data_IF_366075116589
#
_entry.id   IF_366075116589
#
_cell.length_a   1.000
_cell.length_b   1.000
_cell.length_c   1.000
_cell.angle_alpha   90.00
_cell.angle_beta   90.00
_cell.angle_gamma   90.00
#
_symmetry.space_group_name_H-M   'P 1'
#
loop_
_entity.id
_entity.type
_entity.pdbx_description
1 polymer ?
#
# COMPACT_ATOMS: atom_id res chain seq x y z
N UNK A 1 -3.28 -1.62 35.11
CA UNK A 1 -1.79 -2.05 35.53
C UNK A 1 -1.33 -1.42 33.96
N UNK A 2 -0.40 -0.85 33.84
CA UNK A 2 0.40 -0.37 33.08
C UNK A 2 1.40 -1.54 32.25
N UNK A 3 1.14 -1.82 31.15
CA UNK A 3 2.29 -2.71 30.32
C UNK A 3 3.17 -1.95 29.56
N UNK A 4 4.60 -2.89 29.29
CA UNK A 4 5.93 -2.55 28.94
C UNK A 4 6.16 -3.61 27.91
N UNK A 5 6.64 -3.18 27.08
CA UNK A 5 7.41 -4.33 26.24
C UNK A 5 8.10 -3.83 25.85
N UNK A 6 9.37 -4.58 26.54
CA UNK A 6 10.64 -4.87 26.29
C UNK A 6 11.25 -6.09 25.19
N UNK A 7 11.96 -5.10 23.61
CA UNK A 7 12.34 -6.55 22.95
C UNK A 7 14.14 -6.00 23.21
N UNK A 8 14.53 -7.37 23.25
CA UNK A 8 16.30 -7.32 23.86
C UNK A 8 17.16 -7.60 22.34
N UNK A 9 16.99 -6.27 21.79
CA UNK A 9 17.43 -5.84 20.62
C UNK A 9 19.47 -6.52 20.74
N UNK A 10 19.88 -5.97 22.02
CA UNK A 10 21.07 -6.48 22.81
C UNK A 10 21.33 -8.15 22.01
N UNK A 11 20.62 -9.01 22.70
CA UNK A 11 21.21 -10.14 22.14
C UNK A 11 21.43 -10.50 20.01
N UNK A 12 20.84 -9.70 19.71
CA UNK A 12 20.84 -9.49 18.13
C UNK A 12 22.47 -8.53 17.45
N UNK A 13 23.36 -8.06 18.71
CA UNK A 13 24.48 -7.45 18.49
C UNK A 13 24.15 -5.59 18.43
N UNK A 14 22.85 -5.29 18.62
CA UNK A 14 23.11 -3.88 19.17
C UNK A 14 23.34 -3.64 20.43
N UNK A 15 23.43 -2.13 20.83
CA UNK A 15 23.63 -1.66 21.97
C UNK A 15 22.80 -1.03 23.03
N UNK A 16 21.46 -1.10 21.94
CA UNK A 16 20.30 -0.70 23.12
C UNK A 16 18.93 -1.82 23.23
N UNK A 17 18.37 -1.59 24.12
CA UNK A 17 16.79 -2.35 23.85
C UNK A 17 15.88 -1.44 23.66
N UNK A 18 14.33 -1.86 22.77
CA UNK A 18 13.46 -1.50 22.86
C UNK A 18 12.67 -1.26 23.89
N UNK A 19 12.27 -0.06 24.57
CA UNK A 19 10.98 -0.43 25.03
C UNK A 19 9.40 0.41 24.91
N UNK A 20 8.43 -0.15 24.63
CA UNK A 20 7.47 0.31 24.46
C UNK A 20 6.40 0.06 25.32
N UNK A 21 5.77 1.45 25.91
CA UNK A 21 4.73 1.56 26.81
C UNK A 21 3.25 1.03 26.06
N UNK A 22 2.21 0.78 26.90
CA UNK A 22 1.19 0.32 25.87
C UNK A 22 -0.08 1.41 25.41
N UNK A 23 -0.73 1.25 24.83
CA UNK A 23 -1.71 2.10 24.33
C UNK A 23 -2.36 3.29 25.51
N UNK A 24 -2.37 2.90 26.37
CA UNK A 24 -2.94 4.23 27.86
C UNK A 24 -2.18 5.03 27.47
N UNK A 25 -0.37 4.89 27.23
CA UNK A 25 0.87 5.72 27.64
C UNK A 25 0.85 6.02 26.17
N UNK A 26 0.02 5.81 24.97
CA UNK A 26 0.38 6.43 24.09
C UNK A 26 1.30 6.04 22.96
N UNK A 27 1.89 4.67 23.39
CA UNK A 27 2.76 3.69 22.86
C UNK A 27 4.03 4.83 22.70
N UNK A 28 4.30 5.08 23.54
CA UNK A 28 5.77 5.96 23.42
C UNK A 28 6.44 4.64 23.58
N UNK A 29 7.56 4.95 23.02
CA UNK A 29 8.86 4.19 22.51
C UNK A 29 10.24 4.59 22.99
N UNK A 30 11.07 3.51 23.62
CA UNK A 30 12.45 4.18 24.19
C UNK A 30 13.89 3.45 23.45
N UNK A 31 14.75 3.64 22.99
CA UNK A 31 15.73 3.44 23.04
C UNK A 31 16.31 2.99 24.13
N UNK A 32 17.14 1.81 24.96
CA UNK A 32 17.44 1.61 26.43
C UNK A 32 19.12 1.10 26.08
N UNK A 33 19.79 2.49 26.36
CA UNK A 33 21.00 2.09 26.49
C UNK A 33 21.91 2.21 28.10
N UNK A 34 22.89 1.37 28.35
CA UNK A 34 23.61 1.65 29.64
C UNK A 34 22.89 3.06 30.16
N UNK A 35 23.55 4.01 29.70
CA UNK A 35 23.47 5.40 30.01
C UNK A 35 22.58 6.47 30.26
N UNK A 36 21.40 5.39 29.17
CA UNK A 36 19.78 6.19 29.80
C UNK A 36 18.95 5.69 28.93
N UNK A 37 17.79 6.34 28.58
CA UNK A 37 17.07 6.51 27.68
C UNK A 37 16.65 7.19 26.44
N UNK A 38 16.36 7.15 25.20
CA UNK A 38 16.23 7.94 23.83
C UNK A 38 14.84 7.58 23.53
N UNK A 39 14.16 8.74 23.12
CA UNK A 39 12.83 8.21 22.79
C UNK A 39 12.84 7.43 21.00
N UNK A 40 11.96 6.59 20.84
CA UNK A 40 11.78 6.79 19.33
C UNK A 40 11.47 7.72 18.50
N UNK A 41 12.17 7.68 17.57
CA UNK A 41 11.83 8.95 16.27
C UNK A 41 10.48 8.96 15.71
N UNK A 42 10.90 7.44 15.35
CA UNK A 42 9.81 6.53 14.10
C UNK A 42 9.52 5.43 14.04
N UNK A 43 9.25 5.10 13.39
CA UNK A 43 8.69 3.51 13.48
C UNK A 43 10.03 2.41 13.51
N UNK A 44 9.93 1.50 14.14
CA UNK A 44 10.56 0.49 14.31
C UNK A 44 11.44 -0.33 12.90
N UNK A 45 10.36 -0.48 12.10
CA UNK A 45 10.76 -1.29 10.56
C UNK A 45 10.60 -2.81 10.95
N UNK A 46 10.02 -3.26 11.68
CA UNK A 46 9.36 -4.39 12.26
C UNK A 46 7.88 -4.34 12.73
N UNK A 47 7.63 -5.67 11.99
CA UNK A 47 5.80 -6.35 11.84
C UNK A 47 5.02 -5.87 13.55
N UNK A 48 4.25 -6.00 13.55
CA UNK A 48 3.54 -6.64 15.22
C UNK A 48 3.71 -8.16 15.39
N UNK A 49 3.76 -8.81 14.04
CA UNK A 49 4.07 -10.42 14.33
C UNK A 49 5.27 -10.73 15.07
N UNK A 50 6.36 -9.80 14.55
CA UNK A 50 7.52 -10.27 15.05
C UNK A 50 7.79 -9.45 16.65
N UNK A 51 7.01 -8.17 17.11
CA UNK A 51 7.22 -7.71 17.98
C UNK A 51 6.54 -8.60 19.34
N UNK A 52 5.10 -9.19 18.87
CA UNK A 52 4.36 -10.38 20.04
C UNK A 52 5.08 -11.24 20.40
N UNK A 53 6.11 -11.27 19.57
CA UNK A 53 7.38 -12.97 20.42
C UNK A 53 7.87 -12.49 21.55
N UNK A 54 8.21 -10.85 21.34
CA UNK A 54 8.78 -10.10 22.85
C UNK A 54 7.50 -10.15 24.09
N UNK A 55 6.34 -10.16 23.37
CA UNK A 55 5.23 -9.98 24.71
C UNK A 55 4.71 -11.22 24.83
N UNK A 56 5.68 -12.03 25.86
CA UNK A 56 5.51 -13.32 26.54
C UNK A 56 4.10 -13.97 27.39
N UNK A 57 3.16 -12.70 27.75
CA UNK A 57 2.41 -12.73 28.37
C UNK A 57 0.61 -11.98 27.60
N UNK A 58 1.37 -11.88 26.40
CA UNK A 58 0.02 -11.34 25.61
C UNK A 58 -0.68 -9.72 26.11
N UNK A 59 0.41 -9.50 27.02
CA UNK A 59 -0.45 -8.26 27.96
C UNK A 59 -0.79 -7.25 27.74
N UNK A 60 0.71 -6.97 26.79
CA UNK A 60 0.88 -5.67 26.10
C UNK A 60 0.08 -5.62 24.90
N UNK A 61 0.19 -6.85 23.97
CA UNK A 61 -0.84 -6.71 22.51
C UNK A 61 -2.38 -6.17 23.20
N UNK A 62 -2.98 -7.20 23.92
CA UNK A 62 -3.95 -6.72 24.78
C UNK A 62 -4.53 -5.43 24.58
N UNK A 63 -3.51 -4.27 25.03
CA UNK A 63 -4.23 -2.69 24.95
C UNK A 63 -4.38 -2.35 23.81
N UNK A 64 -3.95 -2.81 23.14
CA UNK A 64 -4.02 -2.47 21.51
C UNK A 64 -5.38 -2.32 21.21
N UNK A 65 -6.25 -1.77 20.32
CA UNK A 65 -7.85 -1.90 20.24
C UNK A 65 -8.07 -2.52 18.98
N UNK A 66 -8.79 -3.94 19.28
CA UNK A 66 -8.19 -5.04 17.72
C UNK A 66 -8.38 -4.23 16.57
N UNK A 67 -9.62 -3.54 16.16
CA UNK A 67 -9.81 -2.63 14.96
C UNK A 67 -8.74 -2.36 14.55
N UNK A 68 -8.10 -1.73 15.29
CA UNK A 68 -6.90 -0.77 14.93
C UNK A 68 -5.61 -1.50 14.10
N UNK A 69 -5.58 -2.52 14.83
CA UNK A 69 -4.84 -3.61 14.84
C UNK A 69 -4.94 -4.48 12.98
N UNK A 70 -6.07 -4.67 13.18
CA UNK A 70 -6.65 -5.55 12.17
C UNK A 70 -6.56 -3.94 10.90
N UNK A 71 -6.83 -3.08 10.63
CA UNK A 71 -6.67 -2.26 9.82
C UNK A 71 -5.48 -1.89 9.74
N UNK A 72 -4.34 -1.95 10.46
CA UNK A 72 -2.86 -1.58 10.48
C UNK A 72 -2.38 -3.00 10.16
N UNK A 73 -2.92 -4.41 9.88
CA UNK A 73 -2.24 -5.42 9.58
C UNK A 73 -1.54 -5.55 8.31
N UNK A 74 -2.21 -4.68 7.31
CA UNK A 74 -2.16 -4.64 5.86
C UNK A 74 -0.68 -3.27 5.79
N UNK A 75 -0.02 -3.54 6.64
CA UNK A 75 0.74 -2.61 6.56
C UNK A 75 1.88 -2.57 7.30
N UNK A 76 2.56 -3.57 7.65
CA UNK A 76 3.34 -4.38 8.29
C UNK A 76 4.89 -3.83 8.90
N UNK A 77 5.39 -3.08 7.44
CA UNK A 77 6.03 -2.16 7.88
C UNK A 77 6.01 -0.48 8.91
N UNK A 78 5.08 -0.41 8.63
CA UNK A 78 4.70 0.58 9.08
C UNK A 78 3.34 0.90 10.25
N UNK A 79 3.31 -0.49 10.46
CA UNK A 79 2.24 -0.50 11.63
C UNK A 79 2.11 -0.16 13.19
N UNK A 80 3.76 -0.57 13.44
CA UNK A 80 3.59 0.61 14.71
C UNK A 80 3.76 2.14 14.38
N UNK A 81 3.79 2.52 13.73
CA UNK A 81 4.18 3.84 13.39
C UNK A 81 2.48 4.63 13.01
N UNK A 82 2.05 4.12 12.54
CA UNK A 82 0.62 4.06 12.35
C UNK A 82 -0.55 3.94 13.33
N UNK A 83 0.22 3.39 14.74
CA UNK A 83 -0.89 3.22 15.93
C UNK A 83 -0.41 4.33 16.51
N UNK A 84 0.92 4.11 16.56
CA UNK A 84 1.49 5.32 17.50
C UNK A 84 0.72 6.94 17.64
N UNK A 85 0.67 6.95 15.91
CA UNK A 85 -0.02 8.31 15.41
C UNK A 85 -1.30 8.22 16.14
N UNK A 86 -1.84 7.16 15.75
CA UNK A 86 -3.40 7.19 16.15
C UNK A 86 -3.87 7.15 17.63
N UNK A 87 -2.84 6.52 18.10
CA UNK A 87 -2.88 6.93 19.97
C UNK A 87 -2.42 8.38 20.61
N UNK A 88 -2.05 9.24 19.79
CA UNK A 88 -1.50 9.94 19.84
C UNK A 88 -2.55 11.46 19.00
N UNK A 89 -3.07 11.52 18.11
CA UNK A 89 -4.46 11.88 17.87
C UNK A 89 -5.31 11.82 17.23
N UNK A 90 -6.48 12.34 17.30
CA UNK A 90 -7.77 12.08 16.96
C UNK A 90 -7.96 12.05 15.28
N UNK A 91 -7.15 13.07 14.92
CA UNK A 91 -6.93 12.76 13.16
C UNK A 91 -6.38 11.77 12.45
N UNK A 92 -5.47 11.48 13.50
CA UNK A 92 -4.92 9.97 12.36
C UNK A 92 -5.68 8.51 13.17
N UNK A 93 -6.67 8.34 14.11
CA UNK A 93 -7.80 7.96 14.53
C UNK A 93 -8.75 7.97 13.16
N UNK A 94 -9.22 9.15 12.65
CA UNK A 94 -9.83 9.31 11.65
C UNK A 94 -9.59 9.06 10.39
N UNK A 95 -7.99 9.29 9.91
CA UNK A 95 -7.27 8.59 8.48
C UNK A 95 -7.18 6.88 8.99
N UNK A 96 -7.23 6.71 10.11
CA UNK A 96 -6.31 4.89 9.88
C UNK A 96 -7.85 4.24 9.81
N UNK A 97 -9.26 4.95 10.27
CA UNK A 97 -10.28 4.15 10.07
C UNK A 97 -11.06 4.63 8.45
N UNK A 98 -11.32 5.62 8.29
CA UNK A 98 -11.40 5.61 6.66
C UNK A 98 -10.40 5.53 5.54
N UNK A 99 -9.43 6.26 5.64
CA UNK A 99 -8.14 5.73 4.34
C UNK A 99 -6.65 5.57 4.80
N UNK A 100 -6.49 4.46 5.70
CA UNK A 100 -5.75 3.68 6.24
C UNK A 100 -4.13 4.26 5.61
N UNK A 101 -4.35 3.60 3.78
CA UNK A 101 -3.16 4.17 2.73
C UNK A 101 -2.85 5.91 3.38
N UNK A 102 -3.37 6.93 3.48
CA UNK A 102 -3.02 8.27 3.85
C UNK A 102 -1.89 7.84 4.86
N UNK A 103 -2.51 7.05 5.92
CA UNK A 103 -1.79 7.62 6.91
C UNK A 103 -0.36 6.42 7.14
N UNK A 104 -0.27 5.56 6.38
CA UNK A 104 0.71 4.84 5.72
C UNK A 104 1.90 5.41 4.70
N UNK A 105 0.93 6.30 3.76
CA UNK A 105 2.14 7.54 3.23
C UNK A 105 2.90 8.21 3.94
N UNK A 106 2.14 8.74 5.15
CA UNK A 106 2.60 9.75 5.94
C UNK A 106 3.96 9.14 6.44
N UNK A 107 3.41 7.75 7.16
CA UNK A 107 4.58 6.73 7.75
C UNK A 107 6.17 6.73 6.89
N UNK A 108 5.75 6.23 5.75
CA UNK A 108 6.49 5.39 4.49
C UNK A 108 7.35 7.22 4.24
N UNK A 109 6.70 8.31 4.10
CA UNK A 109 7.90 9.56 3.87
C UNK A 109 8.24 10.12 5.29
N UNK A 110 8.24 9.64 6.22
CA UNK A 110 8.48 10.24 8.00
C UNK A 110 8.85 9.00 8.66
N UNK A 111 9.31 7.75 8.58
CA UNK A 111 9.75 6.79 9.06
C UNK A 111 10.56 6.88 10.29
N UNK A 112 11.39 8.02 10.14
CA UNK A 112 12.13 8.58 11.52
C UNK A 112 12.07 9.70 11.59
N UNK A 113 11.04 10.51 11.32
CA UNK A 113 10.06 11.12 12.26
C UNK A 113 8.75 11.90 12.67
N UNK A 114 8.53 10.80 14.04
CA UNK A 114 7.17 10.75 14.17
C UNK A 114 6.19 12.16 14.23
N UNK A 115 7.46 13.12 14.79
CA UNK A 115 6.60 14.71 15.10
C UNK A 115 6.11 15.22 13.55
N UNK A 116 6.95 14.88 12.35
CA UNK A 116 6.63 15.65 11.42
C UNK A 116 5.36 14.88 11.00
N UNK A 117 5.67 13.55 11.04
CA UNK A 117 4.27 12.53 10.71
C UNK A 117 3.04 13.09 11.32
N UNK A 118 3.34 13.27 12.40
CA UNK A 118 1.91 13.92 13.38
C UNK A 118 1.04 15.25 13.44
N UNK A 119 2.26 16.49 12.69
CA UNK A 119 2.01 17.50 12.40
C UNK A 119 1.46 17.32 11.02
N UNK A 120 1.44 16.33 10.41
CA UNK A 120 0.85 16.35 8.94
C UNK A 120 -0.20 15.75 8.61
N UNK A 121 -0.16 14.47 10.05
CA UNK A 121 -1.46 13.63 10.23
C UNK A 121 -2.89 14.63 10.55
N UNK A 122 -2.44 16.02 11.11
CA UNK A 122 -3.29 16.59 11.55
C UNK A 122 -4.08 17.46 10.31
N UNK A 123 -3.37 17.86 9.76
CA UNK A 123 -3.88 18.10 8.20
C UNK A 123 -5.14 17.58 7.66
N UNK A 124 -5.79 18.30 6.29
CA UNK A 124 -7.22 17.70 5.84
C UNK A 124 -6.78 16.57 4.89
N UNK A 125 -6.83 15.35 4.29
CA UNK A 125 -6.67 14.64 3.61
C UNK A 125 -5.74 15.20 2.08
N UNK A 126 -6.87 15.79 1.35
CA UNK A 126 -5.91 16.53 0.65
C UNK A 126 -4.46 17.70 0.79
N UNK A 127 -4.73 18.16 1.45
CA UNK A 127 -3.14 19.32 2.17
C UNK A 127 -2.23 18.11 2.61
N UNK A 128 -2.75 16.83 3.15
CA UNK A 128 -1.95 15.74 3.26
C UNK A 128 -0.44 15.30 1.96
N UNK A 129 -1.68 14.78 1.09
CA UNK A 129 -1.05 14.50 -0.45
C UNK A 129 -0.26 15.65 -0.76
N UNK A 130 -0.95 16.62 -1.20
CA UNK A 130 0.22 17.75 -1.40
C UNK A 130 1.28 18.17 -0.90
N UNK A 131 1.08 17.86 0.23
CA UNK A 131 2.60 18.09 1.03
C UNK A 131 3.59 16.99 1.29
N UNK A 132 2.69 15.38 0.95
CA UNK A 132 3.54 14.84 0.17
C UNK A 132 4.37 14.50 -0.94
N UNK A 133 3.83 15.37 -1.99
CA UNK A 133 4.27 15.65 -2.89
C UNK A 133 3.05 14.92 -4.28
N UNK A 134 1.96 14.15 -4.04
CA UNK A 134 1.03 13.50 -4.40
C UNK A 134 -0.42 14.35 -5.07
N UNK A 135 -0.88 14.03 -6.30
CA UNK A 135 -2.19 14.03 -6.59
C UNK A 135 -3.17 14.13 -5.65
N UNK A 136 -3.75 16.00 -5.43
CA UNK A 136 -4.77 16.23 -4.26
C UNK A 136 -5.79 16.13 -4.82
N UNK A 137 -5.93 15.77 -6.17
CA UNK A 137 -7.59 15.87 -6.33
C UNK A 137 -8.48 14.78 -5.54
N UNK A 138 -9.88 15.12 -6.22
CA UNK A 138 -10.98 14.24 -5.56
C UNK A 138 -10.91 13.05 -6.13
N UNK A 139 -9.91 12.92 -7.60
CA UNK A 139 -9.64 11.54 -7.64
C UNK A 139 -9.00 10.59 -7.27
N UNK A 140 -8.23 11.24 -6.77
CA UNK A 140 -7.29 10.39 -5.77
C UNK A 140 -7.47 9.79 -4.76
N UNK A 141 -8.91 10.60 -4.03
CA UNK A 141 -9.57 9.94 -2.75
C UNK A 141 -10.38 9.01 -3.28
N UNK A 142 -10.91 9.05 -4.53
CA UNK A 142 -11.71 7.78 -4.78
C UNK A 142 -11.10 6.94 -5.24
N UNK A 143 -9.75 6.88 -5.68
CA UNK A 143 -9.09 5.90 -6.32
C UNK A 143 -8.66 5.73 -5.15
N UNK A 144 -8.48 5.99 -3.45
CA UNK A 144 -7.89 5.53 -2.46
C UNK A 144 -8.94 4.60 -1.55
N UNK A 145 -10.52 5.16 -2.11
CA UNK A 145 -11.26 4.34 -1.44
C UNK A 145 -11.66 2.93 -2.24
N UNK A 146 -11.16 2.38 -3.11
CA UNK A 146 -11.08 1.38 -4.10
C UNK A 146 -10.01 0.41 -3.58
N UNK A 147 -9.04 1.16 -3.10
CA UNK A 147 -7.98 -0.02 -2.81
C UNK A 147 -8.07 -1.26 -1.93
N UNK A 148 -7.70 -2.37 -2.41
CA UNK A 148 -7.99 -3.89 -1.62
C UNK A 148 -6.46 -3.97 -1.55
N UNK A 149 -5.63 -3.77 -0.56
CA UNK A 149 -4.66 -4.31 -0.33
C UNK A 149 -4.23 -5.13 1.03
N UNK A 150 -3.37 -6.08 0.47
CA UNK A 150 -3.47 -7.23 1.42
C UNK A 150 -1.66 -7.39 2.20
N UNK A 151 -0.48 -6.60 1.03
CA UNK A 151 0.41 -6.46 1.29
C UNK A 151 1.45 -7.70 1.65
N UNK A 152 1.03 -8.66 0.68
CA UNK A 152 1.70 -10.26 0.03
C UNK A 152 2.51 -10.16 -0.29
N UNK A 153 2.97 -9.25 -1.32
CA UNK A 153 4.31 -8.33 -2.43
C UNK A 153 5.45 -7.95 -1.57
N UNK A 154 4.16 -6.59 -0.64
CA UNK A 154 5.34 -5.95 0.00
C UNK A 154 5.65 -4.36 -0.63
N UNK A 155 5.18 -4.36 -2.07
CA UNK A 155 5.33 -3.15 -3.00
C UNK A 155 4.50 -2.58 -3.36
N UNK A 156 3.56 -2.60 -2.68
CA UNK A 156 2.13 -2.45 -3.13
C UNK A 156 2.02 -0.86 -2.81
N UNK A 157 2.47 0.21 -1.82
CA UNK A 157 2.85 1.45 -1.53
C UNK A 157 3.47 2.15 -2.42
N UNK A 158 4.96 1.53 -3.06
CA UNK A 158 5.50 2.31 -3.97
C UNK A 158 4.52 2.45 -5.11
N UNK A 159 3.62 1.26 -6.10
CA UNK A 159 3.11 1.15 -6.42
C UNK A 159 1.93 2.80 -6.58
N UNK A 160 1.45 2.50 -5.54
CA UNK A 160 0.43 3.64 -5.01
C UNK A 160 1.32 5.00 -5.16
N UNK A 161 2.12 5.62 -4.69
CA UNK A 161 3.10 6.16 -4.89
C UNK A 161 3.26 6.69 -6.51
N UNK A 162 3.37 6.07 -7.54
CA UNK A 162 3.75 5.82 -8.49
C UNK A 162 2.80 6.19 -9.57
N UNK A 163 1.39 5.47 -9.01
CA UNK A 163 0.09 6.02 -9.51
C UNK A 163 -0.64 7.44 -9.05
N UNK A 164 0.21 7.73 -7.75
CA UNK A 164 -0.42 8.85 -7.40
C UNK A 164 0.26 10.36 -7.79
N UNK A 165 1.55 9.85 -8.79
CA UNK A 165 2.34 11.26 -9.42
C UNK A 165 1.57 12.31 -9.83
N UNK A 166 1.18 13.67 -9.60
CA UNK A 166 0.77 14.31 -10.38
C UNK A 166 0.47 14.70 -11.62
N UNK A 167 1.62 14.53 -12.02
CA UNK A 167 1.51 15.15 -13.61
C UNK A 167 1.39 14.05 -14.34
N UNK A 168 1.14 12.61 -14.47
CA UNK A 168 0.92 11.48 -15.14
C UNK A 168 -0.87 11.46 -15.54
N UNK A 169 -1.33 11.80 -13.70
CA UNK A 169 -2.40 11.65 -13.40
C UNK A 169 -3.02 10.14 -13.84
N UNK A 170 -2.40 9.42 -13.48
CA UNK A 170 -2.67 7.79 -13.84
C UNK A 170 -4.06 7.19 -12.85
N UNK A 171 -4.28 7.83 -11.76
CA UNK A 171 -5.64 7.66 -11.21
C UNK A 171 -6.97 7.61 -12.03
N UNK A 172 -6.98 8.29 -12.65
CA UNK A 172 -8.04 8.32 -14.23
C UNK A 172 -7.90 7.39 -14.78
N UNK A 173 -7.16 6.54 -14.93
CA UNK A 173 -7.73 5.11 -15.79
C UNK A 173 -7.74 4.35 -14.53
N UNK A 174 -8.26 4.08 -13.34
CA UNK A 174 -8.65 3.40 -12.50
C UNK A 174 -10.25 3.44 -12.03
N UNK A 175 -11.16 4.51 -13.13
CA UNK A 175 -11.98 5.31 -12.98
C UNK A 175 -13.28 4.16 -13.01
N UNK A 176 -13.02 3.22 -13.70
CA UNK A 176 -14.31 1.97 -13.82
C UNK A 176 -13.96 0.95 -13.31
N UNK A 177 -13.01 0.99 -12.49
CA UNK A 177 -12.75 -0.88 -11.54
C UNK A 177 -13.88 -0.14 -10.27
N UNK A 178 -14.78 -1.82 -10.05
CA UNK A 178 -15.05 -1.60 -8.56
C UNK A 178 -14.23 -1.14 -7.28
N UNK A 179 -13.24 -2.14 -7.82
CA UNK A 179 -12.42 -2.51 -6.31
C UNK A 179 -10.74 -2.14 -7.36
N UNK A 180 -9.44 -1.84 -6.70
CA UNK A 180 -8.15 -1.71 -6.66
C UNK A 180 -7.36 -2.58 -6.14
N UNK A 181 -6.93 -4.04 -6.36
CA UNK A 181 -6.19 -4.64 -5.92
C UNK A 181 -4.81 -4.53 -6.61
N UNK A 182 -3.64 -5.71 -6.03
CA UNK A 182 -2.69 -5.52 -6.44
C UNK A 182 -2.69 -5.92 -7.77
N UNK A 183 -3.35 -7.28 -8.30
CA UNK A 183 -3.18 -7.55 -9.63
C UNK A 183 -3.55 -6.21 -10.67
N UNK A 184 -4.48 -5.29 -9.98
CA UNK A 184 -4.67 -4.15 -10.75
C UNK A 184 -3.58 -3.21 -11.12
N UNK A 185 -3.12 -2.65 -9.77
CA UNK A 185 -1.90 -2.25 -10.04
C UNK A 185 -0.25 -2.90 -10.79
N UNK A 186 -0.35 -4.09 -10.91
CA UNK A 186 0.62 -4.71 -11.44
C UNK A 186 0.10 -4.47 -13.13
N UNK A 187 -1.08 -4.88 -13.39
CA UNK A 187 -1.32 -4.76 -14.86
C UNK A 187 -0.78 -3.41 -15.31
N UNK A 188 -1.19 -2.07 -14.72
CA UNK A 188 -0.65 -0.79 -14.88
C UNK A 188 0.78 -0.69 -14.95
N UNK A 189 1.43 -1.23 -14.18
CA UNK A 189 3.33 -1.23 -14.03
C UNK A 189 3.50 -1.87 -15.58
N UNK A 190 3.01 -3.07 -16.15
CA UNK A 190 3.69 -3.66 -16.85
C UNK A 190 2.83 -3.66 -18.57
N UNK A 191 1.79 -3.34 -18.01
CA UNK A 191 0.80 -2.88 -19.72
C UNK A 191 -0.06 -1.54 -19.48
N UNK A 192 0.11 -0.41 -19.01
CA UNK A 192 -0.32 0.89 -19.01
C UNK A 192 -1.54 1.26 -19.40
N UNK A 193 -1.41 0.27 -21.00
CA UNK A 193 -2.49 0.67 -21.87
C UNK A 193 -3.79 -0.33 -21.77
N UNK A 194 -3.54 -1.43 -21.08
CA UNK A 194 -4.54 -2.14 -21.07
C UNK A 194 -5.05 -1.92 -19.57
N UNK A 195 -4.58 -1.04 -18.69
CA UNK A 195 -5.63 -0.27 -17.56
C UNK A 195 -6.61 0.30 -17.77
N UNK A 196 -8.04 0.38 -17.43
CA UNK A 196 -9.03 0.69 -17.61
C UNK A 196 -9.32 0.90 -19.17
N UNK A 197 -9.27 -0.36 -20.00
CA UNK A 197 -9.81 -1.13 -20.96
C UNK A 197 -10.96 -2.09 -20.36
N UNK A 198 -11.31 -2.39 -21.34
CA UNK A 198 -12.77 -3.80 -21.05
C UNK A 198 -11.71 -4.60 -20.44
N UNK A 199 -10.64 -5.08 -21.46
CA UNK A 199 -9.83 -6.30 -21.32
C UNK A 199 -9.38 -6.61 -20.15
N UNK A 200 -8.69 -4.89 -20.30
CA UNK A 200 -7.51 -5.08 -19.13
C UNK A 200 -8.50 -5.14 -17.33
N UNK A 201 -9.61 -4.62 -17.30
CA UNK A 201 -11.00 -4.98 -15.96
C UNK A 201 -11.09 -6.64 -16.32
N UNK A 202 -11.45 -6.99 -16.98
CA UNK A 202 -11.70 -8.36 -17.38
C UNK A 202 -10.93 -9.08 -17.12
N UNK A 203 -9.60 -9.33 -16.99
CA UNK A 203 -8.18 -9.47 -16.84
C UNK A 203 -7.78 -9.72 -15.55
N UNK A 204 -8.20 -8.69 -15.07
CA UNK A 204 -8.08 -8.41 -13.69
C UNK A 204 -9.10 -9.17 -12.47
N UNK A 205 -10.37 -8.98 -12.75
CA UNK A 205 -11.61 -9.90 -12.37
C UNK A 205 -11.52 -11.49 -12.84
N UNK A 206 -10.61 -11.81 -13.71
CA UNK A 206 -11.26 -13.03 -14.19
C UNK A 206 -9.57 -13.80 -13.00
N UNK A 207 -8.89 -13.53 -12.43
CA UNK A 207 -7.52 -13.51 -11.92
C UNK A 207 -6.27 -13.66 -12.64
N UNK A 208 -6.36 -13.43 -14.18
CA UNK A 208 -5.66 -14.15 -14.96
C UNK A 208 -3.84 -13.54 -15.53
N UNK A 209 -3.44 -12.97 -14.50
CA UNK A 209 -2.29 -11.89 -14.82
C UNK A 209 -0.97 -12.35 -14.33
N UNK A 210 -1.33 -13.36 -14.05
CA UNK A 210 0.26 -13.67 -13.12
C UNK A 210 0.69 -14.97 -14.06
N UNK A 211 0.81 -14.80 -15.17
CA UNK A 211 1.40 -16.15 -16.16
C UNK A 211 2.16 -15.27 -17.00
N UNK A 212 3.32 -15.65 -17.21
CA UNK A 212 4.38 -15.15 -17.81
C UNK A 212 4.31 -15.20 -19.29
N UNK A 213 3.26 -16.39 -19.85
CA UNK A 213 3.21 -16.66 -20.81
C UNK A 213 2.28 -15.58 -21.42
N UNK A 214 1.43 -14.81 -21.08
CA UNK A 214 0.69 -13.93 -21.48
C UNK A 214 0.74 -12.82 -22.14
N UNK A 215 2.11 -12.46 -21.64
CA UNK A 215 2.80 -11.25 -21.73
C UNK A 215 3.12 -10.98 -22.93
N UNK A 216 4.02 -12.30 -23.52
CA UNK A 216 4.13 -12.89 -25.10
C UNK A 216 2.58 -12.23 -25.95
N UNK A 217 1.84 -13.00 -25.57
CA UNK A 217 0.76 -12.77 -26.10
C UNK A 217 0.23 -11.16 -26.51
N UNK A 218 0.38 -10.56 -26.05
CA UNK A 218 0.09 -9.28 -26.32
C UNK A 218 0.78 -8.79 -26.98
N UNK A 219 2.36 -8.60 -26.87
CA UNK A 219 3.46 -7.68 -28.12
C UNK A 219 3.14 -8.69 -29.17
N UNK A 220 2.76 -10.03 -29.38
CA UNK A 220 2.68 -10.84 -30.57
C UNK A 220 1.84 -10.29 -30.74
N UNK A 221 0.36 -10.27 -30.51
CA UNK A 221 -0.76 -9.50 -31.18
C UNK A 221 -0.55 -8.37 -31.45
N UNK A 222 0.24 -7.34 -31.15
CA UNK A 222 0.28 -6.06 -31.74
C UNK A 222 1.22 -6.42 -32.51
N UNK A 223 2.49 -7.10 -33.07
CA UNK A 223 2.78 -7.16 -34.23
C UNK A 223 2.34 -7.98 -35.09
N UNK A 224 1.01 -8.73 -34.57
CA UNK A 224 0.61 -9.41 -35.65
C UNK A 224 -0.57 -8.15 -36.83
N UNK A 225 -0.83 -7.54 -35.64
CA UNK A 225 -1.82 -6.58 -36.19
C UNK A 225 -1.00 -5.16 -37.09
N UNK A 226 0.25 -5.29 -36.78
CA UNK A 226 0.60 -3.98 -37.42
C UNK A 226 1.15 -4.83 -38.90
N UNK A 227 1.83 -6.01 -38.72
CA UNK A 227 2.31 -6.87 -39.59
C UNK A 227 0.73 -7.28 -40.91
N UNK A 228 -0.44 -7.00 -40.30
CA UNK A 228 -1.52 -6.85 -40.96
C UNK A 228 -2.33 -5.90 -41.17
N UNK A 229 -1.24 -4.98 -41.32
CA UNK A 229 -2.02 -3.53 -41.71
C UNK A 229 -3.41 -3.29 -40.66
N UNK A 230 -4.02 -3.98 -39.90
CA UNK A 230 -4.88 -3.04 -39.15
C UNK A 230 -5.16 -1.97 -38.70
N UNK A 231 -5.72 -1.13 -38.81
CA UNK A 231 -5.83 0.17 -37.92
C UNK A 231 -6.07 0.32 -36.14
N UNK A 232 -5.06 0.79 -35.87
CA UNK A 232 -5.21 0.76 -34.31
C UNK A 232 -4.95 -0.44 -33.70
N UNK A 233 -3.82 -1.61 -33.79
CA UNK A 233 -3.89 -2.89 -32.97
C UNK A 233 -4.34 -2.98 -31.94
N UNK A 234 -3.82 -1.45 -31.07
CA UNK A 234 -4.21 -1.55 -29.71
C UNK A 234 -5.54 -1.50 -29.03
N UNK A 235 -6.37 -0.38 -30.00
CA UNK A 235 -7.68 -0.62 -29.57
C UNK A 235 -8.68 -1.65 -29.88
N UNK A 236 -7.85 -2.48 -31.10
CA UNK A 236 -8.56 -3.99 -31.24
C UNK A 236 -8.91 -4.73 -30.10
N UNK A 237 -7.29 -4.56 -29.65
CA UNK A 237 -6.77 -5.64 -28.02
C UNK A 237 -7.59 -5.28 -27.48
N UNK A 238 -7.48 -3.71 -26.83
CA UNK A 238 -8.13 -2.95 -25.76
C UNK A 238 -9.50 -3.49 -25.31
N UNK A 239 -10.37 -3.60 -26.82
CA UNK A 239 -11.89 -3.57 -26.13
C UNK A 239 -12.47 -4.95 -26.32
N UNK A 240 -11.74 -6.06 -26.26
CA UNK A 240 -12.22 -7.62 -25.96
C UNK A 240 -12.77 -7.51 -24.38
N UNK A 241 -14.12 -7.98 -24.78
CA UNK A 241 -14.61 -8.52 -23.13
C UNK A 241 -14.33 -8.70 -22.02
N UNK A 242 -13.40 -10.31 -22.31
CA UNK A 242 -12.85 -11.40 -21.69
C UNK A 242 -11.40 -11.57 -22.61
N UNK A 243 -10.73 -12.53 -21.70
CA UNK A 243 -9.11 -12.74 -22.36
C UNK A 243 -9.49 -13.83 -22.84
N UNK A 244 -10.33 -14.66 -22.79
CA UNK A 244 -10.81 -15.67 -24.12
C UNK A 244 -11.26 -15.31 -26.08
N UNK A 245 -11.98 -14.40 -25.56
CA UNK A 245 -12.02 -13.28 -26.86
C UNK A 245 -10.82 -12.75 -26.96
N UNK A 246 -10.03 -12.24 -26.55
CA UNK A 246 -8.14 -12.23 -27.24
C UNK A 246 -7.42 -12.92 -27.80
N UNK A 247 -7.50 -14.49 -26.78
CA UNK A 247 -7.33 -15.53 -27.33
C UNK A 247 -7.33 -16.03 -28.50
N UNK A 248 -9.03 -16.09 -28.88
CA UNK A 248 -9.52 -16.15 -29.82
C UNK A 248 -9.07 -15.37 -31.20
N UNK A 249 -8.97 -14.00 -31.04
CA UNK A 249 -8.74 -12.70 -31.27
C UNK A 249 -6.96 -13.24 -32.03
N UNK A 250 -6.34 -13.26 -31.22
CA UNK A 250 -5.07 -13.35 -32.16
C UNK A 250 -4.99 -15.22 -32.50
N UNK A 251 -5.48 -15.97 -32.09
CA UNK A 251 -5.49 -17.20 -32.45
C UNK A 251 -5.81 -17.34 -34.06
N UNK A 252 -7.02 -16.28 -34.84
CA UNK A 252 -7.72 -16.42 -35.96
C UNK A 252 -6.63 -17.04 -37.04
N UNK A 253 -6.73 -18.12 -37.96
CA UNK A 253 -6.19 -17.95 -38.80
C UNK A 253 -6.54 -16.55 -39.97
N UNK A 254 -5.20 -16.40 -40.36
CA UNK A 254 -5.16 -15.65 -41.80
C UNK A 254 -5.22 -16.15 -42.80
N UNK A 255 -6.87 -15.69 -42.93
CA UNK A 255 -7.82 -16.13 -44.58
C UNK A 255 -7.42 -14.74 -45.34
#
# INVERSE_FOLDING_TARGET
MTALLTIPTRTLGFDYDIEIRDWSQKLLGFHVFEDGRRPLDGGIGLSLNLIEQFDVNGRWLETLPARYREITDNFPEYQYQMLWLAANTYEAVQLLELRPVILALICMKYSVDNQKALELSRLGQKKILAKLGLDSSKATLKFIDKLELHYNVGDELDHIVRILEPLQRRVLKFKHYSKVGYTALRLDQVHPFLTGSRLGIAMVEEGRLNSPSKMAMFQDAILLGQDLEIDDPLRSITSQNSFAMFEQLHDRPLD
#
